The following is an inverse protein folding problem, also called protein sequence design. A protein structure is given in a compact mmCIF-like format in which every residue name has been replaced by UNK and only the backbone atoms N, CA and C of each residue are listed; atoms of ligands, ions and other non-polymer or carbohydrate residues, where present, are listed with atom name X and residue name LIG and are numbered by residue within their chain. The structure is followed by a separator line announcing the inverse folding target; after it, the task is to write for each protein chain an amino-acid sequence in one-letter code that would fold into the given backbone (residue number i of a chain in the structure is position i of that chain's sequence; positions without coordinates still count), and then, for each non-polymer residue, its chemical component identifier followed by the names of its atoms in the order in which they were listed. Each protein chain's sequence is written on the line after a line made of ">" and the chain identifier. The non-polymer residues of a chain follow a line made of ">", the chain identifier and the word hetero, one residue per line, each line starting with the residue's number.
data_IF_691781635487
#
_entry.id   IF_691781635487
#
_cell.length_a   1.000
_cell.length_b   1.000
_cell.length_c   1.000
_cell.angle_alpha   90.00
_cell.angle_beta   90.00
_cell.angle_gamma   90.00
#
_symmetry.space_group_name_H-M   'P 1'
#
loop_
_entity.id
_entity.type
_entity.pdbx_description
1 polymer ?
#
# COMPACT_ATOMS: atom_id res chain seq x y z
N UNK A 1 -7.13 -3.47 4.70
CA UNK A 1 -9.22 -4.31 4.02
C UNK A 1 -8.55 -5.57 4.56
N UNK A 2 -9.91 -6.12 5.06
CA UNK A 2 -9.98 -7.86 5.14
C UNK A 2 -10.85 -8.13 4.58
N UNK A 3 -11.57 -9.65 4.45
CA UNK A 3 -12.14 -10.26 3.72
C UNK A 3 -13.82 -10.04 4.13
N UNK A 4 -14.66 -9.82 3.53
CA UNK A 4 -16.15 -9.50 3.69
C UNK A 4 -16.12 -7.58 4.22
N UNK A 5 -15.43 -6.74 4.17
CA UNK A 5 -15.40 -5.20 4.08
C UNK A 5 -16.20 -4.92 3.14
N UNK A 6 -16.89 -4.82 2.94
CA UNK A 6 -17.90 -3.58 2.12
C UNK A 6 -16.86 -2.50 1.25
N UNK A 7 -16.76 -2.33 -0.27
CA UNK A 7 -16.04 -1.20 -0.75
C UNK A 7 -17.55 -1.09 -1.98
N UNK A 8 -17.49 0.21 -1.60
CA UNK A 8 -18.10 1.53 -2.46
C UNK A 8 -17.52 2.21 -3.06
N UNK A 9 -17.63 1.59 -5.08
CA UNK A 9 -16.57 2.33 -5.90
C UNK A 9 -18.09 3.00 -6.74
N UNK A 10 -18.11 4.68 -6.48
CA UNK A 10 -18.66 5.47 -7.03
C UNK A 10 -17.84 6.08 -8.15
N UNK A 11 -18.49 5.86 -9.36
CA UNK A 11 -17.52 6.64 -10.66
C UNK A 11 -17.75 7.85 -10.99
N UNK A 12 -19.38 8.12 -10.15
CA UNK A 12 -19.89 9.79 -10.92
C UNK A 12 -18.68 10.64 -10.22
N UNK A 13 -18.56 10.12 -8.85
CA UNK A 13 -18.21 10.79 -7.74
C UNK A 13 -16.54 10.95 -7.62
N UNK A 14 -16.16 10.11 -8.58
CA UNK A 14 -14.48 9.55 -8.64
C UNK A 14 -14.63 8.92 -6.79
N UNK A 15 -14.56 8.17 -6.21
CA UNK A 15 -14.64 7.94 -4.81
C UNK A 15 -13.97 6.16 -5.05
N UNK A 16 -13.61 5.86 -3.60
CA UNK A 16 -13.30 4.18 -3.49
C UNK A 16 -13.09 4.23 -2.02
N UNK A 17 -14.17 4.05 -1.19
CA UNK A 17 -14.64 3.88 -0.07
C UNK A 17 -14.69 2.50 0.86
N UNK A 18 -14.04 2.61 1.34
CA UNK A 18 -14.45 1.41 2.66
C UNK A 18 -15.47 1.55 3.56
N UNK A 19 -16.95 0.89 3.55
CA UNK A 19 -17.52 1.14 4.48
C UNK A 19 -17.61 0.39 6.08
N UNK A 20 -16.54 1.11 6.24
CA UNK A 20 -16.37 0.83 7.99
C UNK A 20 -16.21 2.43 8.62
N UNK A 21 -16.78 2.26 9.94
CA UNK A 21 -16.50 3.45 11.06
C UNK A 21 -14.79 4.15 11.05
N UNK A 22 -14.64 5.40 10.89
CA UNK A 22 -13.65 5.27 11.40
C UNK A 22 -12.67 5.19 12.56
N UNK A 23 -13.47 4.90 13.56
CA UNK A 23 -12.59 4.01 14.49
C UNK A 23 -12.52 2.66 14.57
N UNK A 24 -12.94 2.19 14.35
CA UNK A 24 -13.11 0.63 13.31
C UNK A 24 -11.81 0.59 12.54
N UNK A 25 -11.39 1.56 11.49
CA UNK A 25 -9.90 1.73 10.92
C UNK A 25 -8.85 2.38 11.51
N UNK A 26 -9.33 3.47 12.55
CA UNK A 26 -8.10 3.72 12.87
C UNK A 26 -6.98 2.85 14.08
N UNK A 27 -8.79 1.74 14.74
CA UNK A 27 -7.77 0.36 15.77
C UNK A 27 -7.80 -0.43 14.41
N UNK A 28 -7.82 -1.11 13.23
CA UNK A 28 -7.12 -1.49 12.34
C UNK A 28 -5.69 -1.21 12.29
N UNK A 29 -5.74 0.08 12.01
CA UNK A 29 -4.42 0.80 11.66
C UNK A 29 -3.72 0.58 12.53
N UNK A 30 -4.42 0.90 13.76
CA UNK A 30 -3.27 0.51 15.05
C UNK A 30 -2.79 -1.51 15.56
N UNK A 31 -3.72 -2.10 15.39
CA UNK A 31 -3.46 -3.78 15.23
C UNK A 31 -2.30 -3.79 14.57
N UNK A 32 -2.26 -3.70 13.07
CA UNK A 32 -1.62 -3.87 11.82
C UNK A 32 0.20 -2.92 12.08
N UNK A 33 0.09 -1.71 12.48
CA UNK A 33 0.99 -1.01 12.85
C UNK A 33 2.31 -1.97 14.18
N UNK A 34 1.28 -2.20 14.99
CA UNK A 34 1.88 -3.33 15.76
C UNK A 34 2.48 -4.70 15.48
N UNK A 35 1.65 -4.79 14.44
CA UNK A 35 2.21 -6.66 13.66
C UNK A 35 3.72 -5.92 12.72
N UNK A 36 3.29 -4.84 12.29
CA UNK A 36 4.68 -4.78 10.91
C UNK A 36 3.95 -4.52 9.89
N UNK A 37 4.62 -3.77 8.73
CA UNK A 37 3.68 -3.48 7.17
C UNK A 37 4.58 -4.51 6.52
N UNK A 38 5.21 -5.63 7.04
CA UNK A 38 5.47 -7.16 5.99
C UNK A 38 4.50 -8.12 5.33
N UNK A 39 5.19 -9.04 4.60
CA UNK A 39 4.65 -10.21 4.00
C UNK A 39 3.63 -10.81 5.52
N UNK A 40 2.92 -11.10 5.35
CA UNK A 40 2.25 -11.88 6.30
C UNK A 40 2.84 -13.58 6.30
N UNK A 41 2.66 -14.26 5.10
CA UNK A 41 3.57 -15.12 4.42
C UNK A 41 4.68 -15.35 3.73
N UNK A 42 5.68 -16.27 3.90
CA UNK A 42 6.59 -16.34 2.74
C UNK A 42 6.33 -16.00 1.35
N UNK A 43 7.00 -15.23 0.40
CA UNK A 43 6.58 -15.03 -0.82
C UNK A 43 7.71 -15.65 -1.59
N UNK A 44 8.17 -16.83 -1.99
CA UNK A 44 9.17 -17.23 -2.95
C UNK A 44 9.13 -16.41 -4.40
N UNK A 45 9.94 -15.04 -4.45
CA UNK A 45 9.97 -14.65 -5.67
C UNK A 45 11.19 -14.01 -6.02
N UNK A 46 11.88 -14.41 -7.27
CA UNK A 46 13.00 -13.73 -7.67
C UNK A 46 13.17 -12.32 -7.66
N UNK A 47 13.92 -11.84 -6.98
CA UNK A 47 13.81 -10.22 -6.71
C UNK A 47 15.13 -9.89 -7.55
N UNK A 48 15.33 -9.66 -9.03
CA UNK A 48 16.60 -9.25 -9.30
C UNK A 48 17.16 -7.49 -9.04
N UNK A 49 18.24 -7.35 -9.08
CA UNK A 49 18.94 -6.24 -8.77
C UNK A 49 18.36 -5.11 -9.46
N UNK A 50 18.17 -5.56 -10.72
CA UNK A 50 17.64 -4.44 -11.05
C UNK A 50 15.89 -3.49 -10.40
N UNK A 51 15.24 -5.00 -9.96
CA UNK A 51 13.78 -4.77 -9.45
C UNK A 51 13.90 -3.80 -7.69
N UNK A 52 15.20 -4.45 -7.26
CA UNK A 52 15.75 -4.15 -5.91
C UNK A 52 16.27 -2.08 -6.17
N UNK A 53 16.74 -2.06 -6.94
CA UNK A 53 17.22 -0.52 -7.53
C UNK A 53 16.01 0.51 -7.66
N UNK A 54 14.65 -0.29 -8.62
CA UNK A 54 13.79 0.48 -8.85
C UNK A 54 13.05 0.39 -7.27
N UNK A 55 12.93 -0.46 -6.94
CA UNK A 55 12.24 -0.43 -5.37
C UNK A 55 12.85 0.72 -4.31
N UNK A 56 13.88 1.03 -4.19
CA UNK A 56 14.15 2.31 -3.94
C UNK A 56 14.17 3.64 -4.03
N UNK A 57 14.04 3.64 -5.45
CA UNK A 57 14.08 5.02 -5.64
C UNK A 57 12.68 5.28 -6.51
N UNK A 58 11.75 4.14 -6.38
CA UNK A 58 10.26 5.06 -7.48
C UNK A 58 9.75 5.58 -6.68
N UNK A 59 8.82 7.44 -6.86
CA UNK A 59 8.50 7.49 -6.25
C UNK A 59 6.93 6.93 -6.30
N UNK A 60 5.82 7.24 -5.92
CA UNK A 60 4.29 7.26 -5.39
C UNK A 60 3.76 7.23 -6.99
N UNK A 61 2.45 6.20 -7.60
CA UNK A 61 2.40 6.51 -8.60
C UNK A 61 1.31 7.60 -9.05
N UNK A 62 0.55 8.26 -7.89
CA UNK A 62 0.10 9.45 -8.09
C UNK A 62 1.25 10.52 -8.79
N UNK A 63 2.44 10.27 -8.25
CA UNK A 63 3.71 10.75 -9.32
C UNK A 63 4.32 10.63 -10.35
N UNK A 64 3.44 9.88 -10.95
CA UNK A 64 3.58 9.02 -12.29
C UNK A 64 4.84 8.07 -12.21
N UNK A 65 5.21 7.46 -10.53
CA UNK A 65 6.43 6.51 -10.46
C UNK A 65 7.56 6.43 -11.27
N UNK A 66 7.76 7.64 -11.37
CA UNK A 66 9.06 8.07 -11.64
C UNK A 66 10.49 7.69 -11.04
N UNK A 67 12.01 7.56 -10.98
CA UNK A 67 12.78 7.35 -10.63
C UNK A 67 13.38 8.62 -10.00
N UNK A 68 13.64 8.77 -8.67
CA UNK A 68 14.08 10.13 -7.88
C UNK A 68 15.54 9.46 -7.57
N UNK A 69 16.37 10.53 -8.26
CA UNK A 69 17.66 10.10 -7.71
C UNK A 69 18.39 10.54 -6.38
N UNK A 70 17.64 11.63 -5.83
CA UNK A 70 17.97 12.27 -4.51
C UNK A 70 17.98 11.36 -3.55
N UNK A 71 16.96 9.95 -4.03
CA UNK A 71 16.64 8.40 -2.80
C UNK A 71 17.88 7.67 -2.63
N UNK A 72 19.03 8.37 -3.49
CA UNK A 72 20.72 7.98 -3.49
C UNK A 72 21.74 8.42 -2.07
N UNK A 73 21.46 9.80 -2.28
CA UNK A 73 22.03 10.70 -1.37
C UNK A 73 22.01 10.27 0.35
#
# INVERSE_FOLDING_TARGET
>A
VRNGDRIRIDIPNRSINVLLSAEELAKRRAEQDAKGWKPALPRPRKVSAALKAYAKLVMSADKGAVRDLSLLD
#
